data_IF_708030666765
#
_entry.id   IF_708030666765
#
_cell.length_a   1.000
_cell.length_b   1.000
_cell.length_c   1.000
_cell.angle_alpha   90.00
_cell.angle_beta   90.00
_cell.angle_gamma   90.00
#
_symmetry.space_group_name_H-M   'P 1'
#
loop_
_entity.id
_entity.type
_entity.pdbx_description
1 polymer ?
#
# COMPACT_ATOMS: atom_id res chain seq x y z
N UNK A 1 -15.14 -3.02 11.85
CA UNK A 1 -15.45 -2.33 10.95
C UNK A 1 -14.35 -2.55 9.83
N UNK A 2 -14.49 -2.90 8.75
CA UNK A 2 -12.95 -3.23 8.13
C UNK A 2 -12.04 -2.03 7.76
N UNK A 3 -11.13 -2.43 7.13
CA UNK A 3 -10.21 -1.28 6.59
C UNK A 3 -9.81 -2.19 5.11
N UNK A 4 -10.56 -1.60 4.06
CA UNK A 4 -10.07 -2.44 3.04
C UNK A 4 -10.42 -1.19 1.47
N UNK A 5 -9.38 -1.87 0.84
CA UNK A 5 -9.63 -1.10 -0.48
C UNK A 5 -9.17 -2.21 -1.77
N UNK A 6 -9.69 -1.22 -2.74
CA UNK A 6 -8.56 -1.94 -4.01
C UNK A 6 -8.26 -0.80 -4.63
N UNK A 7 -6.60 -1.58 -5.27
CA UNK A 7 -5.95 -0.46 -6.06
C UNK A 7 -5.70 -0.78 -7.11
N UNK A 8 -6.78 -0.16 -8.13
CA UNK A 8 -6.61 -0.44 -10.13
C UNK A 8 -5.49 0.22 -10.52
N UNK A 9 -5.34 -0.65 -11.67
CA UNK A 9 -4.62 -0.45 -12.83
C UNK A 9 -5.05 0.55 -13.32
N UNK A 10 -4.53 2.02 -14.03
CA UNK A 10 -5.78 2.90 -15.30
C UNK A 10 -6.60 1.93 -15.77
N UNK A 11 -5.88 1.19 -16.51
CA UNK A 11 -7.48 0.48 -17.29
C UNK A 11 -8.64 -0.41 -16.97
N UNK A 12 -8.33 -0.27 -15.31
CA UNK A 12 -9.30 -0.72 -14.56
C UNK A 12 -9.76 -2.70 -15.25
N UNK A 13 -8.30 -3.10 -15.34
CA UNK A 13 -8.83 -4.75 -16.02
C UNK A 13 -8.34 -5.66 -14.24
N UNK A 14 -6.60 -4.92 -13.98
CA UNK A 14 -6.26 -5.82 -12.82
C UNK A 14 -6.75 -4.71 -11.65
N UNK A 15 -6.51 -5.30 -10.38
CA UNK A 15 -6.53 -4.59 -9.14
C UNK A 15 -5.98 -5.67 -8.48
N UNK A 16 -5.56 -4.89 -6.57
CA UNK A 16 -4.84 -5.58 -5.92
C UNK A 16 -6.12 -5.00 -4.69
N UNK A 17 -6.50 -6.28 -3.97
CA UNK A 17 -7.64 -6.24 -2.60
C UNK A 17 -6.51 -6.06 -1.98
N UNK A 18 -6.62 -5.17 -1.26
CA UNK A 18 -5.62 -5.31 0.35
C UNK A 18 -6.86 -4.87 1.64
N UNK A 19 -6.06 -5.92 2.57
CA UNK A 19 -6.96 -5.65 4.09
C UNK A 19 -6.53 -6.65 5.19
N UNK A 20 -5.72 -5.84 5.68
CA UNK A 20 -5.79 -4.53 6.86
C UNK A 20 -5.42 -3.40 5.83
N UNK A 21 -5.36 -2.09 6.02
CA UNK A 21 -4.70 -1.11 5.49
C UNK A 21 -5.01 -0.33 3.87
N UNK A 22 -6.22 -0.42 4.34
CA UNK A 22 -6.25 0.15 2.74
C UNK A 22 -6.73 2.16 2.72
N UNK A 23 -6.59 2.52 3.85
CA UNK A 23 -6.63 3.91 3.92
C UNK A 23 -5.63 4.51 2.83
N UNK A 24 -6.22 6.10 2.49
CA UNK A 24 -4.66 6.68 1.74
C UNK A 24 -3.78 7.07 2.36
N UNK A 25 -3.45 7.16 3.78
CA UNK A 25 -2.43 7.06 4.48
C UNK A 25 -1.74 6.34 4.85
N UNK A 26 -1.94 5.01 4.29
CA UNK A 26 -1.08 4.02 4.18
C UNK A 26 -0.88 3.33 2.56
N UNK A 27 -2.01 3.89 1.11
CA UNK A 27 -1.85 3.47 0.16
C UNK A 27 -1.32 4.62 -0.25
N UNK A 28 -0.87 5.75 -0.49
CA UNK A 28 0.44 6.63 -0.80
C UNK A 28 1.88 6.13 -0.25
N UNK A 29 1.88 6.11 0.83
CA UNK A 29 3.65 5.51 1.55
C UNK A 29 3.81 3.97 0.52
N UNK A 30 2.62 3.17 0.45
CA UNK A 30 2.65 1.83 -0.07
C UNK A 30 3.43 2.02 -1.68
N UNK A 31 2.74 2.95 -2.32
CA UNK A 31 3.17 3.26 -3.68
C UNK A 31 4.58 3.57 -3.74
N UNK A 32 5.25 5.22 -3.19
CA UNK A 32 6.27 5.09 -2.62
C UNK A 32 7.61 4.58 -2.73
N UNK A 33 7.13 3.11 -1.50
CA UNK A 33 8.11 2.20 -1.68
C UNK A 33 7.74 1.34 -2.76
N UNK A 34 6.73 1.48 -4.08
CA UNK A 34 7.09 0.69 -4.76
C UNK A 34 7.66 1.18 -5.89
N UNK A 35 7.64 2.26 -6.03
CA UNK A 35 8.39 3.60 -7.22
C UNK A 35 9.50 3.26 -6.72
N UNK A 36 10.24 3.61 -5.73
CA UNK A 36 11.29 3.19 -5.12
C UNK A 36 12.34 1.76 -5.46
N UNK A 37 11.76 0.60 -5.57
CA UNK A 37 11.86 -0.54 -5.61
C UNK A 37 12.06 -0.66 -7.16
N UNK A 38 10.93 -0.30 -7.67
CA UNK A 38 10.89 -0.34 -9.13
C UNK A 38 11.90 0.46 -9.74
N UNK A 39 12.60 1.79 -9.57
CA UNK A 39 13.65 2.43 -9.74
C UNK A 39 15.45 2.09 -9.40
N UNK A 40 14.79 1.06 -8.06
CA UNK A 40 16.26 0.30 -8.22
C UNK A 40 16.43 -1.13 -8.83
N UNK A 41 15.66 -1.87 -9.21
CA UNK A 41 15.61 -3.13 -10.49
C UNK A 41 14.12 -3.01 -10.80
N UNK A 42 14.14 -2.50 -11.69
CA UNK A 42 12.50 -2.85 -12.86
C UNK A 42 12.83 -3.92 -13.64
N UNK A 43 14.12 -4.48 -13.62
CA UNK A 43 14.17 -6.28 -14.20
C UNK A 43 13.06 -7.09 -13.41
N UNK A 44 13.30 -6.85 -11.96
CA UNK A 44 12.76 -8.11 -10.99
C UNK A 44 11.03 -7.84 -11.55
N UNK A 45 10.58 -6.68 -12.24
CA UNK A 45 9.17 -6.96 -12.04
C UNK A 45 8.91 -6.74 -13.55
N UNK A 46 9.99 -6.99 -14.71
CA UNK A 46 9.26 -7.31 -15.80
C UNK A 46 9.37 -5.66 -16.42
N UNK A 47 9.78 -4.75 -15.92
CA UNK A 47 9.61 -3.32 -16.72
C UNK A 47 8.02 -3.35 -16.63
N UNK A 48 7.22 -3.78 -15.26
CA UNK A 48 5.57 -3.30 -15.23
C UNK A 48 5.86 -2.71 -13.52
N UNK A 49 5.14 -1.58 -14.03
CA UNK A 49 5.39 -0.69 -12.41
C UNK A 49 4.18 -1.14 -11.66
N UNK A 50 3.23 -1.81 -12.11
CA UNK A 50 1.81 -2.38 -11.52
C UNK A 50 2.66 -3.26 -10.70
N UNK A 51 3.40 -4.39 -11.23
CA UNK A 51 3.69 -5.11 -10.79
C UNK A 51 4.54 -5.18 -9.50
N UNK A 52 4.99 -4.00 -9.51
CA UNK A 52 6.01 -3.24 -8.19
C UNK A 52 5.10 -3.18 -7.26
N UNK A 53 3.96 -2.23 -7.29
CA UNK A 53 2.72 -2.20 -6.14
C UNK A 53 2.06 -3.43 -6.01
N UNK A 54 1.95 -4.16 -6.69
CA UNK A 54 1.97 -5.58 -6.37
C UNK A 54 2.61 -6.61 -5.51
N UNK A 55 3.50 -6.58 -5.44
CA UNK A 55 4.67 -7.03 -4.70
C UNK A 55 5.30 -6.82 -3.67
N UNK A 56 5.35 -5.12 -3.39
CA UNK A 56 5.03 -4.52 -2.05
C UNK A 56 3.79 -4.61 -1.38
N UNK A 57 2.76 -4.78 -1.88
CA UNK A 57 1.51 -4.76 -1.57
C UNK A 57 1.53 -6.27 -0.74
N UNK A 58 1.74 -7.79 -1.21
CA UNK A 58 1.43 -8.86 -1.48
C UNK A 58 2.39 -8.93 -0.12
N UNK A 59 3.93 -8.65 -0.04
CA UNK A 59 4.77 -9.01 0.93
C UNK A 59 4.72 -8.46 2.22
N UNK A 60 4.10 -6.72 2.34
CA UNK A 60 3.53 -6.34 3.52
C UNK A 60 2.15 -6.29 4.11
N UNK A 61 1.33 -6.39 3.38
CA UNK A 61 -0.53 -6.37 3.59
C UNK A 61 -0.72 -7.47 3.37
N UNK A 62 -0.44 -8.96 2.63
CA UNK A 62 -1.15 -9.86 1.85
C UNK A 62 -1.70 -9.02 0.81
N UNK A 63 -1.78 -8.06 -0.23
CA UNK A 63 -2.40 -7.76 -1.13
C UNK A 63 -2.30 -9.10 -1.74
N UNK A 64 -3.43 -8.84 -2.76
CA UNK A 64 -3.94 -10.31 -3.76
C UNK A 64 -4.56 -9.44 -4.92
N UNK A 65 -3.90 -9.61 -5.91
CA UNK A 65 -4.44 -9.75 -7.22
C UNK A 65 -5.75 -10.08 -7.57
N UNK A 66 -6.51 -9.23 -8.22
CA UNK A 66 -7.98 -9.50 -8.68
C UNK A 66 -8.62 -8.79 -9.87
N UNK A 67 -9.56 -9.33 -10.29
CA UNK A 67 -10.23 -8.82 -11.83
C UNK A 67 -11.05 -7.74 -11.06
N UNK A 68 -10.77 -6.64 -11.52
CA UNK A 68 -11.25 -5.32 -11.19
C UNK A 68 -12.86 -5.09 -11.13
N UNK A 69 -13.31 -5.26 -12.33
CA UNK A 69 -15.10 -5.54 -12.36
C UNK A 69 -15.69 -6.28 -11.72
N UNK A 70 -15.12 -7.33 -11.10
CA UNK A 70 -15.65 -8.68 -10.51
C UNK A 70 -15.86 -7.72 -8.90
N UNK A 71 -14.78 -7.26 -8.69
CA UNK A 71 -14.56 -6.99 -7.14
C UNK A 71 -14.99 -5.70 -6.77
N UNK A 72 -14.75 -4.28 -7.81
CA UNK A 72 -15.08 -2.68 -7.06
C UNK A 72 -16.23 -2.74 -6.20
N UNK A 73 -17.08 -3.27 -6.01
CA UNK A 73 -17.98 -3.83 -5.04
C UNK A 73 -17.13 -4.12 -3.53
N UNK A 74 -16.51 -5.05 -3.34
CA UNK A 74 -15.99 -5.10 -1.73
C UNK A 74 -14.94 -4.15 -1.36
N UNK A 75 -14.92 -2.97 -2.29
CA UNK A 75 -13.61 -2.25 -1.54
C UNK A 75 -14.28 -1.32 -0.44
N UNK A 76 -15.52 -1.66 0.25
CA UNK A 76 -16.53 -0.90 0.70
C UNK A 76 -15.80 0.20 1.41
N UNK A 77 -14.86 -0.07 2.04
CA UNK A 77 -14.41 1.04 3.51
C UNK A 77 -13.54 2.46 2.47
N UNK A 78 -12.86 1.89 2.06
CA UNK A 78 -11.68 2.89 1.84
C UNK A 78 -12.26 3.43 -0.32
N UNK A 79 -12.74 2.32 -0.38
CA UNK A 79 -13.09 2.28 -2.02
C UNK A 79 -11.90 1.68 -2.96
N UNK A 80 -11.81 2.48 -3.84
CA UNK A 80 -10.61 1.77 -5.25
C UNK A 80 -9.75 3.28 -5.33
N UNK A 81 -8.55 2.74 -5.26
CA UNK A 81 -7.65 4.05 -5.95
C UNK A 81 -6.96 3.56 -7.14
N UNK A 82 -7.57 4.56 -8.40
CA UNK A 82 -6.74 3.98 -9.58
C UNK A 82 -5.69 4.22 -9.53
N UNK A 83 -4.73 3.92 -9.97
CA UNK A 83 -3.20 4.41 -10.59
C UNK A 83 -2.77 4.20 -11.97
N UNK A 84 -1.95 4.93 -11.83
CA UNK A 84 -0.60 4.87 -13.08
C UNK A 84 0.40 5.65 -12.87
N UNK A 85 1.27 4.27 -13.34
CA UNK A 85 3.06 4.61 -12.73
C UNK A 85 2.35 4.37 -11.08
N UNK A 86 3.13 5.27 -10.33
CA UNK A 86 2.76 5.57 -8.98
C UNK A 86 2.15 6.23 -7.98
N UNK A 87 1.37 7.13 -8.85
CA UNK A 87 0.54 8.00 -8.43
C UNK A 87 -1.00 7.46 -8.32
N UNK A 88 -1.69 7.85 -7.17
CA UNK A 88 -3.47 8.24 -7.30
C UNK A 88 -3.74 9.19 -8.67
N UNK A 89 -4.68 8.83 -9.20
CA UNK A 89 -4.74 9.43 -10.42
C UNK A 89 -6.78 9.47 -10.13
N UNK A 90 -7.45 8.39 -9.51
CA UNK A 90 -8.19 8.62 -9.48
C UNK A 90 -9.17 8.25 -8.29
N UNK A 91 -10.43 8.15 -7.99
CA UNK A 91 -10.88 7.09 -6.76
C UNK A 91 -12.16 6.96 -7.19
N UNK A 92 -12.68 6.09 -6.66
CA UNK A 92 -13.95 5.05 -6.97
C UNK A 92 -14.58 4.25 -6.14
N UNK A 93 -15.85 4.51 -5.85
CA UNK A 93 -16.95 3.40 -4.97
C UNK A 93 -16.22 3.50 -3.13
N UNK A 94 -15.53 5.28 -3.18
CA UNK A 94 -15.57 5.59 -1.86
C UNK A 94 -17.05 5.92 -1.03
N UNK A 95 -17.76 4.50 -0.47
CA UNK A 95 -18.52 5.28 0.15
C UNK A 95 -18.82 5.50 2.05
N UNK A 96 -17.80 5.51 2.68
CA UNK A 96 -17.28 6.13 3.74
C UNK A 96 -16.06 6.81 3.45
N UNK A 97 -16.24 7.76 4.76
CA UNK A 97 -15.08 8.89 4.94
C UNK A 97 -13.83 8.08 5.14
N UNK A 98 -12.47 8.28 4.39
CA UNK A 98 -11.19 8.03 4.15
C UNK A 98 -10.51 7.40 5.43
N UNK A 99 -10.08 6.22 5.80
CA UNK A 99 -9.80 6.09 6.74
C UNK A 99 -8.21 6.62 7.33
N UNK A 100 -8.04 7.26 7.94
CA UNK A 100 -6.39 7.89 8.19
C UNK A 100 -5.95 7.63 10.01
N UNK A 101 -5.63 6.52 9.91
CA UNK A 101 -5.43 5.82 11.53
C UNK A 101 -3.25 5.93 11.68
N UNK A 102 -3.24 6.53 10.54
CA UNK A 102 -1.63 6.53 10.56
C UNK A 102 -0.99 7.68 9.90
N UNK A 103 0.43 8.01 10.74
CA UNK A 103 1.26 8.60 10.03
C UNK A 103 2.09 8.33 8.74
N UNK A 104 1.73 9.12 7.77
CA UNK A 104 2.01 8.38 6.37
C UNK A 104 3.70 8.19 6.51
N UNK A 105 4.47 8.98 7.12
CA UNK A 105 5.53 8.79 6.77
C UNK A 105 6.64 7.45 8.21
N UNK A 106 6.11 7.33 9.32
CA UNK A 106 5.66 6.19 10.07
C UNK A 106 5.63 4.97 9.19
N UNK A 107 4.50 4.95 8.46
CA UNK A 107 4.06 4.11 7.71
C UNK A 107 4.78 3.89 6.59
N UNK A 108 5.70 4.31 5.41
CA UNK A 108 6.05 4.60 4.92
C UNK A 108 7.84 3.82 5.12
N UNK A 109 8.05 3.66 6.57
CA UNK A 109 9.34 3.70 6.93
C UNK A 109 9.20 2.38 7.27
N UNK A 110 8.01 1.96 7.96
CA UNK A 110 7.63 0.60 8.23
C UNK A 110 7.24 -0.55 6.76
N UNK A 111 6.73 -0.58 6.18
CA UNK A 111 6.42 -0.38 4.90
C UNK A 111 7.42 -1.06 4.19
N UNK A 112 8.96 -0.11 3.85
CA UNK A 112 10.13 -0.72 3.83
C UNK A 112 10.83 -1.38 4.71
N UNK A 113 10.90 -1.35 5.45
CA UNK A 113 11.21 -2.24 6.77
C UNK A 113 11.18 -3.74 6.77
N UNK A 114 9.33 -3.73 6.62
CA UNK A 114 8.85 -4.87 6.64
C UNK A 114 8.85 -5.88 5.06
N UNK A 115 9.22 -5.19 3.72
CA UNK A 115 9.51 -5.54 3.07
C UNK A 115 10.79 -6.10 2.89
N UNK A 116 11.76 -5.40 3.36
CA UNK A 116 13.43 -5.63 3.29
C UNK A 116 13.54 -7.17 4.60
N UNK A 117 13.35 -6.85 5.50
CA UNK A 117 13.30 -7.40 6.96
C UNK A 117 12.17 -8.13 7.66
N UNK A 118 10.76 -8.31 6.76
CA UNK A 118 10.22 -9.06 7.53
C UNK A 118 9.11 -8.03 8.43
N UNK A 119 7.93 -8.83 8.76
CA UNK A 119 7.41 -7.66 9.66
C UNK A 119 7.56 -7.59 11.18
N UNK A 120 7.91 -8.71 11.86
CA UNK A 120 8.35 -8.72 12.84
C UNK A 120 9.47 -8.43 13.15
N UNK A 121 10.86 -8.16 12.55
CA UNK A 121 11.87 -6.64 12.60
C UNK A 121 11.75 -5.61 12.27
N UNK A 122 10.76 -5.32 11.17
CA UNK A 122 10.41 -4.13 11.11
C UNK A 122 9.32 -3.59 12.62
N UNK A 123 8.23 -4.39 13.34
CA UNK A 123 7.53 -3.92 14.52
C UNK A 123 8.91 -3.96 15.29
N UNK A 124 10.07 -4.66 15.47
CA UNK A 124 11.01 -4.13 16.46
C UNK A 124 12.19 -2.86 16.42
N UNK A 125 11.79 -2.97 14.99
CA UNK A 125 12.83 -1.45 14.79
C UNK A 125 11.69 -0.07 15.20
N UNK A 126 10.88 -0.44 14.61
CA UNK A 126 9.73 0.97 15.12
C UNK A 126 9.83 0.91 16.01
N UNK A 127 9.82 0.11 16.97
CA UNK A 127 9.49 0.52 18.55
C UNK A 127 10.60 0.98 19.33
N UNK A 128 12.10 0.86 19.00
CA UNK A 128 13.33 1.51 18.86
C UNK A 128 12.90 2.85 18.33
N UNK A 129 12.91 3.25 17.28
CA UNK A 129 12.61 4.58 16.81
C UNK A 129 12.09 5.56 17.66
N UNK A 130 10.25 4.99 18.04
CA UNK A 130 9.67 5.66 19.01
C UNK A 130 10.39 5.72 19.80
N UNK A 131 10.96 4.71 20.72
CA UNK A 131 11.50 5.22 22.06
C UNK A 131 12.85 6.35 22.10
N UNK A 132 13.54 6.10 21.14
CA UNK A 132 14.69 7.62 20.53
C UNK A 132 13.96 8.68 20.50
N UNK A 133 12.61 9.12 19.69
CA UNK A 133 12.13 9.98 19.77
C UNK A 133 11.90 10.21 21.48
N UNK A 134 11.21 9.97 21.94
CA UNK A 134 10.40 9.98 23.33
C UNK A 134 11.39 10.35 24.22
N UNK A 135 13.07 9.44 24.60
CA UNK A 135 13.90 10.02 25.09
C UNK A 135 14.64 11.54 24.74
N UNK A 136 13.97 12.09 23.41
CA UNK A 136 14.89 13.30 23.25
C UNK A 136 13.64 14.40 23.36
N UNK A 137 12.47 13.77 24.30
CA UNK A 137 11.32 14.95 24.50
C UNK A 137 11.40 15.23 26.12
#
# INVERSE_FOLDING_TARGET
>A
MGNRCLIADKNRKTAIYQHWNGGRDTIEPLLRVAEYEFQKNPYKFGYDEFKAVLDVSKKVFDGKECDYERNQNIASDNGVYVVDGFQIVDREHNRFSEQKAHNALEMEIFITLSYHLGEEEAKRLMYKINKIEKDKK
#
